data_IF_387633087228
#
_entry.id   IF_387633087228
#
_cell.length_a   1.000
_cell.length_b   1.000
_cell.length_c   1.000
_cell.angle_alpha   90.00
_cell.angle_beta   90.00
_cell.angle_gamma   90.00
#
_symmetry.space_group_name_H-M   'P 1'
#
loop_
_entity.id
_entity.type
_entity.pdbx_description
1 polymer ?
#
# COMPACT_ATOMS: atom_id res chain seq x y z
N UNK A 1 -29.33 -6.78 37.32
CA UNK A 1 -29.63 -6.25 38.65
C UNK A 1 -30.98 -5.98 38.96
N UNK A 2 -31.87 -6.04 40.33
CA UNK A 2 -32.98 -5.52 40.85
C UNK A 2 -32.60 -5.22 41.83
N UNK A 3 -33.90 -4.40 42.23
CA UNK A 3 -33.81 -3.54 43.63
C UNK A 3 -34.33 -4.31 45.12
N UNK A 4 -33.70 -3.85 45.93
CA UNK A 4 -34.49 -4.46 47.03
C UNK A 4 -35.93 -4.14 47.51
N UNK A 5 -36.54 -5.44 47.34
CA UNK A 5 -37.81 -5.66 47.42
C UNK A 5 -38.62 -6.16 48.82
N UNK A 6 -37.40 -6.81 49.98
CA UNK A 6 -38.01 -6.83 50.79
C UNK A 6 -39.42 -6.45 51.06
N UNK A 7 -40.20 -7.14 52.32
CA UNK A 7 -40.84 -6.44 52.77
C UNK A 7 -41.15 -4.74 53.71
N UNK A 8 -40.22 -4.46 54.19
CA UNK A 8 -39.44 -3.38 54.66
C UNK A 8 -38.27 -2.25 54.05
N UNK A 9 -38.48 -2.76 52.41
CA UNK A 9 -37.61 -1.77 51.59
C UNK A 9 -38.82 -0.22 51.25
N UNK A 10 -38.17 0.95 51.45
CA UNK A 10 -39.14 1.83 51.70
C UNK A 10 -39.56 1.92 50.02
N UNK A 11 -40.70 2.01 49.47
CA UNK A 11 -41.45 1.96 48.66
C UNK A 11 -41.25 3.33 47.97
N UNK A 12 -41.10 3.41 46.49
CA UNK A 12 -40.66 3.65 45.81
C UNK A 12 -40.19 5.30 45.86
N UNK A 13 -38.79 5.28 46.77
CA UNK A 13 -38.38 6.00 47.19
C UNK A 13 -37.23 6.49 45.88
N UNK A 14 -37.25 6.27 44.83
CA UNK A 14 -36.50 6.90 43.39
C UNK A 14 -37.84 7.27 42.23
N UNK A 15 -38.93 6.95 42.83
CA UNK A 15 -40.09 7.06 42.00
C UNK A 15 -40.49 5.68 42.04
N UNK A 16 -41.80 5.64 40.80
CA UNK A 16 -42.94 4.89 41.03
C UNK A 16 -42.07 3.47 40.47
N UNK A 17 -42.08 2.30 41.63
CA UNK A 17 -41.63 0.92 41.10
C UNK A 17 -40.13 0.86 41.82
N UNK A 18 -39.55 2.21 42.00
CA UNK A 18 -38.30 1.73 42.34
C UNK A 18 -37.95 2.12 44.09
N UNK A 19 -38.03 0.86 44.33
CA UNK A 19 -37.66 0.33 45.73
C UNK A 19 -36.47 0.96 46.36
N UNK A 20 -36.06 1.26 47.44
CA UNK A 20 -34.95 1.05 48.17
C UNK A 20 -34.86 1.55 49.63
N UNK A 21 -33.15 1.50 50.12
CA UNK A 21 -33.35 1.52 51.52
C UNK A 21 -33.66 2.41 52.63
N UNK A 22 -33.95 2.00 53.77
CA UNK A 22 -34.38 3.17 54.67
C UNK A 22 -33.33 2.42 55.96
N UNK A 23 -33.24 3.87 56.80
CA UNK A 23 -32.59 3.39 57.89
C UNK A 23 -33.75 3.55 58.90
N UNK A 24 -34.78 3.16 58.67
CA UNK A 24 -36.57 3.29 59.47
C UNK A 24 -36.45 5.20 59.84
N UNK A 25 -37.61 4.98 61.16
CA UNK A 25 -38.15 5.67 62.10
C UNK A 25 -38.94 5.02 63.33
N UNK A 26 -38.12 5.27 64.05
CA UNK A 26 -38.63 4.80 65.76
C UNK A 26 -39.72 5.91 65.59
N UNK A 27 -39.67 6.67 65.47
CA UNK A 27 -40.68 7.89 66.08
C UNK A 27 -42.10 7.70 65.31
N UNK A 28 -42.12 7.02 63.79
CA UNK A 28 -43.07 7.11 62.96
C UNK A 28 -43.33 5.05 62.78
N UNK A 29 -42.87 4.22 64.00
CA UNK A 29 -42.98 3.47 63.57
C UNK A 29 -42.44 2.69 62.13
N UNK A 30 -41.67 3.14 61.52
CA UNK A 30 -41.10 2.69 60.01
C UNK A 30 -39.70 1.85 60.73
N UNK A 31 -39.83 0.19 59.96
CA UNK A 31 -38.65 -0.42 60.52
C UNK A 31 -37.50 -0.41 59.65
N UNK A 32 -36.36 -0.32 59.41
CA UNK A 32 -35.23 0.00 58.68
C UNK A 32 -35.49 -1.43 57.47
N UNK A 33 -34.87 -1.47 56.46
CA UNK A 33 -34.77 -2.12 55.12
C UNK A 33 -33.95 -3.46 55.56
N UNK A 34 -34.81 -4.53 55.35
CA UNK A 34 -33.97 -5.43 55.63
C UNK A 34 -33.42 -6.19 54.44
N UNK A 35 -32.08 -6.74 54.66
CA UNK A 35 -31.09 -7.37 53.75
C UNK A 35 -31.60 -8.63 53.44
N UNK A 36 -31.73 -9.14 52.77
CA UNK A 36 -31.82 -10.28 51.86
C UNK A 36 -31.27 -11.09 51.05
N UNK A 37 -31.03 -12.27 50.81
CA UNK A 37 -29.73 -12.84 50.04
C UNK A 37 -30.09 -12.92 48.67
N UNK A 38 -31.34 -12.82 48.25
CA UNK A 38 -31.09 -12.43 46.90
C UNK A 38 -30.33 -11.33 46.52
N UNK A 39 -30.90 -10.29 46.93
CA UNK A 39 -30.19 -8.79 46.03
C UNK A 39 -28.98 -8.91 46.97
N UNK A 40 -28.20 -9.56 47.39
CA UNK A 40 -26.85 -9.60 47.34
C UNK A 40 -25.52 -10.20 46.57
N UNK A 41 -26.63 -11.74 46.66
CA UNK A 41 -26.32 -12.85 45.30
C UNK A 41 -26.35 -12.32 44.28
N UNK A 42 -26.79 -11.18 44.24
CA UNK A 42 -27.17 -10.99 42.73
C UNK A 42 -26.09 -9.61 42.62
N UNK A 43 -25.66 -9.01 43.47
CA UNK A 43 -24.69 -8.43 43.17
C UNK A 43 -23.40 -8.76 43.14
N UNK A 44 -23.34 -9.89 43.77
CA UNK A 44 -21.93 -10.66 44.00
C UNK A 44 -22.00 -11.59 42.69
N UNK A 45 -22.96 -11.87 42.11
CA UNK A 45 -23.16 -12.51 40.53
C UNK A 45 -22.66 -11.69 39.42
N UNK A 46 -23.13 -10.50 40.08
CA UNK A 46 -23.09 -9.24 38.57
C UNK A 46 -20.73 -8.85 38.53
N UNK A 47 -20.96 -8.80 40.25
CA UNK A 47 -19.34 -8.64 39.88
C UNK A 47 -18.34 -9.87 39.46
N UNK A 48 -19.06 -11.01 39.92
CA UNK A 48 -18.21 -12.41 39.42
C UNK A 48 -18.42 -12.11 38.34
N UNK A 49 -19.66 -12.49 37.35
CA UNK A 49 -19.41 -12.04 35.96
C UNK A 49 -18.62 -11.42 34.87
N UNK A 50 -18.46 -10.20 35.71
CA UNK A 50 -17.45 -9.41 34.95
C UNK A 50 -15.83 -10.06 34.71
N UNK A 51 -15.36 -10.88 36.16
CA UNK A 51 -14.42 -11.18 36.52
C UNK A 51 -14.37 -12.62 35.40
N UNK A 52 -14.93 -13.52 35.41
CA UNK A 52 -15.11 -14.04 34.49
C UNK A 52 -15.44 -14.63 33.20
N UNK A 53 -16.37 -13.82 32.68
CA UNK A 53 -16.14 -13.07 31.31
C UNK A 53 -15.02 -12.59 30.92
N UNK A 54 -13.70 -12.68 32.09
CA UNK A 54 -12.37 -12.05 30.87
C UNK A 54 -11.80 -13.72 31.06
N UNK A 55 -12.18 -14.67 31.54
CA UNK A 55 -11.30 -15.64 31.90
C UNK A 55 -10.83 -16.55 32.92
N UNK A 56 -11.08 -15.14 33.98
CA UNK A 56 -10.05 -14.58 35.26
C UNK A 56 -11.12 -15.75 36.13
N UNK A 57 -10.38 -16.85 36.67
CA UNK A 57 -11.15 -18.08 37.88
C UNK A 57 -10.69 -17.11 39.24
N UNK A 58 -12.19 -17.03 39.89
CA UNK A 58 -12.58 -16.28 41.00
C UNK A 58 -11.62 -16.57 42.16
N UNK A 59 -11.00 -16.06 43.05
CA UNK A 59 -10.02 -16.25 43.99
C UNK A 59 -10.33 -15.77 45.18
N UNK A 60 -11.17 -16.19 46.30
CA UNK A 60 -11.00 -15.22 47.63
C UNK A 60 -9.97 -14.50 48.17
N UNK A 61 -8.62 -14.92 47.95
CA UNK A 61 -7.17 -13.89 48.37
C UNK A 61 -7.12 -12.97 47.55
N UNK A 62 -7.97 -12.44 46.40
CA UNK A 62 -7.42 -11.69 45.74
C UNK A 62 -8.64 -10.54 45.92
N UNK A 63 -8.28 -9.28 45.88
CA UNK A 63 -9.18 -8.35 46.31
C UNK A 63 -8.89 -7.32 45.09
N UNK A 64 -8.52 -7.83 43.64
CA UNK A 64 -8.37 -6.56 43.20
C UNK A 64 -8.74 -7.40 41.45
N UNK A 65 -9.25 -8.35 41.64
CA UNK A 65 -10.02 -9.25 40.51
C UNK A 65 -10.59 -8.45 39.08
N UNK A 66 -11.82 -7.67 40.08
CA UNK A 66 -12.60 -6.94 39.11
C UNK A 66 -11.68 -5.62 38.01
N UNK A 67 -10.99 -5.06 38.71
CA UNK A 67 -9.66 -4.37 38.17
C UNK A 67 -8.48 -5.10 37.47
N UNK A 68 -8.27 -6.01 37.79
CA UNK A 68 -7.86 -6.82 36.60
C UNK A 68 -8.62 -7.25 35.54
N UNK A 69 -10.37 -7.58 35.33
CA UNK A 69 -10.70 -7.49 34.57
C UNK A 69 -11.15 -6.68 33.61
N UNK A 70 -11.28 -5.14 34.30
CA UNK A 70 -11.46 -4.15 33.28
C UNK A 70 -10.50 -3.59 32.75
N UNK A 71 -9.44 -4.37 33.19
CA UNK A 71 -8.22 -3.83 32.15
C UNK A 71 -7.68 -4.86 31.29
N UNK A 72 -7.93 -6.11 31.59
CA UNK A 72 -8.11 -6.98 30.27
C UNK A 72 -9.72 -6.46 28.99
N UNK A 73 -10.79 -6.20 29.66
CA UNK A 73 -11.92 -5.93 28.79
C UNK A 73 -11.41 -4.59 28.05
N UNK A 74 -10.69 -3.37 28.71
CA UNK A 74 -10.37 -2.05 28.16
C UNK A 74 -9.17 -1.77 27.56
N UNK A 75 -8.46 -3.44 27.63
CA UNK A 75 -7.35 -3.41 26.90
C UNK A 75 -7.85 -4.21 25.22
N UNK A 76 -8.93 -4.93 25.17
CA UNK A 76 -9.41 -5.32 23.65
C UNK A 76 -9.79 -4.09 22.99
N UNK A 77 -9.64 -4.36 22.35
CA UNK A 77 -9.78 -3.27 21.13
C UNK A 77 -11.38 -3.98 20.06
N UNK A 78 -12.35 -3.72 20.15
CA UNK A 78 -12.98 -4.22 19.30
C UNK A 78 -13.10 -3.93 18.04
N UNK A 79 -12.39 -2.79 17.68
CA UNK A 79 -11.99 -2.45 16.29
C UNK A 79 -10.52 -2.45 16.47
N UNK A 80 -9.49 -2.72 16.16
CA UNK A 80 -8.01 -2.39 16.77
C UNK A 80 -7.42 -0.93 15.44
N UNK A 81 -8.09 -1.54 14.55
CA UNK A 81 -7.16 -0.19 13.42
C UNK A 81 -8.46 0.87 13.36
N UNK A 82 -9.72 1.04 13.71
CA UNK A 82 -10.52 1.79 13.92
C UNK A 82 -10.55 2.67 15.44
N UNK A 83 -10.24 1.83 16.25
CA UNK A 83 -9.53 2.54 17.83
C UNK A 83 -8.24 3.28 17.65
N UNK A 84 -7.25 2.82 17.13
CA UNK A 84 -6.01 3.18 16.80
C UNK A 84 -6.23 4.92 15.70
N UNK A 85 -6.94 4.54 15.01
CA UNK A 85 -6.97 5.46 14.40
C UNK A 85 -8.35 7.10 14.87
N UNK A 86 -8.69 6.67 16.34
CA UNK A 86 -9.90 7.95 16.80
C UNK A 86 -8.73 8.20 18.19
N UNK A 87 -7.71 7.35 18.25
CA UNK A 87 -6.62 7.91 19.34
C UNK A 87 -5.83 8.60 18.85
N UNK A 88 -5.26 9.20 17.55
CA UNK A 88 -5.08 10.04 17.01
C UNK A 88 -3.51 9.59 16.06
N UNK A 89 -2.58 10.69 15.98
CA UNK A 89 -1.78 10.77 15.32
C UNK A 89 -0.17 10.15 15.32
N UNK A 90 -0.53 10.04 17.34
CA UNK A 90 0.49 9.79 18.07
C UNK A 90 0.40 8.01 17.92
N UNK A 91 -0.61 7.70 17.89
CA UNK A 91 -1.20 6.20 18.05
C UNK A 91 -0.78 5.17 17.04
N UNK A 92 -1.35 6.24 15.78
CA UNK A 92 -0.75 5.53 14.22
C UNK A 92 0.88 5.20 14.36
N UNK A 93 1.28 6.53 14.70
CA UNK A 93 2.94 6.14 14.14
C UNK A 93 3.55 5.32 15.00
N UNK A 94 2.91 5.10 16.01
CA UNK A 94 3.57 3.61 16.84
C UNK A 94 3.11 2.56 16.38
N UNK A 95 1.62 2.35 16.14
CA UNK A 95 1.72 1.15 15.07
C UNK A 95 2.17 0.81 14.04
N UNK A 96 2.17 1.72 13.25
CA UNK A 96 3.18 2.04 12.31
C UNK A 96 4.61 1.12 11.90
N UNK A 97 5.28 1.75 13.15
CA UNK A 97 6.40 1.38 14.04
C UNK A 97 6.88 0.10 14.43
N UNK A 98 5.84 -0.52 14.94
CA UNK A 98 5.50 -1.80 15.51
C UNK A 98 5.54 -2.42 14.83
N UNK A 99 4.91 -2.23 14.03
CA UNK A 99 4.55 -3.10 12.54
C UNK A 99 5.53 -3.60 11.19
N UNK A 100 6.57 -2.40 11.56
CA UNK A 100 8.33 -2.39 11.17
C UNK A 100 7.96 -2.31 9.31
N UNK A 101 7.04 -1.26 9.25
CA UNK A 101 6.60 -0.99 7.59
C UNK A 101 8.23 0.25 7.55
N UNK A 102 8.51 0.30 6.39
CA UNK A 102 9.60 0.81 5.59
C UNK A 102 8.51 1.66 4.97
N UNK A 103 9.60 2.76 4.80
CA UNK A 103 9.67 3.90 3.73
C UNK A 103 8.58 3.40 2.43
N UNK A 104 9.11 2.20 2.05
CA UNK A 104 8.08 1.81 0.33
C UNK A 104 6.56 2.05 0.88
N UNK A 105 6.06 0.88 2.12
CA UNK A 105 4.66 1.02 2.59
C UNK A 105 3.84 2.21 2.93
N UNK A 106 4.66 3.23 2.78
CA UNK A 106 3.79 4.45 2.96
C UNK A 106 3.84 5.62 1.73
N UNK A 107 4.53 4.99 0.70
CA UNK A 107 4.64 6.14 -0.41
C UNK A 107 3.08 5.65 -1.42
N UNK A 108 2.87 6.56 -1.80
CA UNK A 108 1.84 6.41 -3.09
C UNK A 108 2.27 5.85 -4.15
N UNK A 109 1.26 5.37 -4.84
CA UNK A 109 1.49 4.56 -6.17
C UNK A 109 1.50 5.84 -7.67
N UNK A 110 2.53 5.99 -8.00
CA UNK A 110 2.24 6.76 -9.22
C UNK A 110 3.88 7.10 -9.61
N UNK A 111 4.25 8.31 -10.43
CA UNK A 111 5.52 8.54 -11.16
C UNK A 111 5.70 9.62 -10.28
N UNK A 112 5.26 10.61 -9.33
CA UNK A 112 5.63 11.73 -9.03
C UNK A 112 6.64 11.32 -7.72
N UNK A 113 7.42 12.68 -7.77
CA UNK A 113 8.73 12.35 -6.68
C UNK A 113 8.24 12.06 -5.09
N UNK A 114 9.08 11.28 -4.96
CA UNK A 114 8.76 9.69 -3.46
C UNK A 114 7.70 8.92 -4.28
N UNK A 115 7.04 8.20 -4.97
CA UNK A 115 6.10 7.96 -5.24
C UNK A 115 7.20 6.79 -5.87
N UNK A 116 5.84 5.43 -5.81
CA UNK A 116 6.28 4.31 -6.68
C UNK A 116 5.45 3.70 -7.39
N UNK A 117 6.27 3.75 -8.79
CA UNK A 117 5.71 3.47 -10.23
C UNK A 117 5.07 2.16 -10.45
N UNK A 118 3.84 1.93 -10.67
CA UNK A 118 3.25 0.45 -11.08
C UNK A 118 3.62 0.09 -12.57
N UNK A 119 3.14 -1.02 -12.76
CA UNK A 119 3.48 -1.54 -14.08
C UNK A 119 3.10 -0.61 -15.39
N UNK A 120 2.03 0.23 -14.69
CA UNK A 120 1.30 1.05 -15.63
C UNK A 120 2.17 2.49 -16.54
N UNK A 121 2.98 2.61 -15.33
CA UNK A 121 3.82 3.65 -15.69
C UNK A 121 4.88 2.92 -16.83
N UNK A 122 5.76 1.94 -17.27
CA UNK A 122 6.19 1.39 -18.20
C UNK A 122 5.26 1.28 -19.31
N UNK A 123 5.06 1.97 -20.23
CA UNK A 123 4.30 1.73 -21.83
C UNK A 123 5.43 1.29 -22.48
N UNK A 124 4.81 0.37 -23.27
CA UNK A 124 5.52 0.34 -24.53
C UNK A 124 4.67 -0.28 -25.81
N UNK A 125 5.28 -0.84 -27.06
CA UNK A 125 4.55 -0.89 -28.11
C UNK A 125 5.86 -1.57 -29.02
N UNK A 126 5.13 -1.89 -30.29
CA UNK A 126 5.87 -2.35 -31.56
C UNK A 126 7.25 -1.79 -31.64
N UNK A 127 8.55 -2.03 -30.82
CA UNK A 127 9.45 -1.27 -31.26
C UNK A 127 9.79 -0.52 -30.76
N UNK A 128 9.34 -0.52 -29.48
CA UNK A 128 9.50 0.65 -28.28
C UNK A 128 9.18 0.91 -26.98
N UNK A 129 9.76 0.93 -25.77
CA UNK A 129 9.42 0.85 -24.43
C UNK A 129 10.35 2.17 -23.60
N UNK A 130 8.76 2.77 -22.93
CA UNK A 130 9.09 3.73 -21.95
C UNK A 130 9.16 3.85 -20.57
N UNK A 131 10.31 4.10 -20.00
CA UNK A 131 10.24 4.06 -18.66
C UNK A 131 9.32 5.59 -18.07
N UNK A 132 9.25 5.15 -16.58
CA UNK A 132 8.68 6.55 -16.22
C UNK A 132 8.60 7.54 -15.93
N UNK A 133 10.37 8.07 -16.09
CA UNK A 133 11.22 8.83 -15.96
C UNK A 133 11.13 9.88 -17.50
N UNK A 134 10.27 9.22 -18.54
CA UNK A 134 10.12 9.83 -19.60
C UNK A 134 11.40 9.18 -21.11
N UNK A 135 11.97 8.78 -19.77
CA UNK A 135 13.24 7.74 -20.89
C UNK A 135 12.86 6.93 -21.63
N UNK A 136 12.83 6.78 -23.39
CA UNK A 136 12.47 5.96 -23.70
C UNK A 136 13.14 5.50 -24.51
N UNK A 137 13.42 3.70 -25.02
CA UNK A 137 13.94 2.78 -26.11
C UNK A 137 13.10 2.97 -27.16
N UNK A 138 13.78 2.93 -28.15
CA UNK A 138 12.75 2.41 -29.74
C UNK A 138 14.36 1.89 -30.54
N UNK A 139 13.83 0.82 -31.05
CA UNK A 139 14.55 -0.19 -32.10
C UNK A 139 13.51 -0.85 -33.13
N UNK A 140 14.53 -1.06 -34.46
CA UNK A 140 14.00 -1.70 -35.09
C UNK A 140 15.54 -2.08 -36.40
N UNK A 141 15.35 -2.13 -37.55
CA UNK A 141 16.52 -2.64 -38.52
C UNK A 141 15.88 -1.71 -39.79
N UNK A 142 16.60 -1.07 -40.52
CA UNK A 142 16.13 -0.90 -42.22
C UNK A 142 16.90 -1.28 -42.93
N UNK A 143 16.93 -1.34 -44.04
CA UNK A 143 17.60 -1.54 -45.11
C UNK A 143 18.30 -0.60 -46.23
N UNK A 144 19.29 -1.00 -46.31
CA UNK A 144 19.90 -0.19 -48.14
C UNK A 144 19.95 -0.95 -49.25
N UNK A 145 19.25 -0.43 -50.31
CA UNK A 145 19.26 -1.22 -51.49
C UNK A 145 20.42 -1.14 -52.32
N UNK A 146 20.55 -1.50 -52.68
CA UNK A 146 21.54 -1.73 -53.83
C UNK A 146 21.74 -0.93 -54.92
N UNK A 147 22.68 0.32 -54.85
CA UNK A 147 22.78 1.58 -55.21
C UNK A 147 22.76 2.93 -54.78
N UNK A 148 21.81 2.10 -53.73
CA UNK A 148 21.37 3.49 -52.26
C UNK A 148 22.26 3.33 -51.15
N UNK A 149 23.20 4.36 -50.64
CA UNK A 149 23.94 5.16 -49.66
C UNK A 149 23.16 5.83 -48.08
N UNK A 150 22.01 6.16 -48.36
CA UNK A 150 21.39 7.05 -47.97
C UNK A 150 20.50 6.58 -47.74
N UNK A 151 19.25 6.46 -46.00
CA UNK A 151 18.33 5.98 -46.13
C UNK A 151 17.63 6.73 -44.43
N UNK A 152 16.47 6.99 -44.55
CA UNK A 152 16.29 7.78 -43.43
C UNK A 152 15.13 6.51 -42.50
N UNK A 153 15.70 6.61 -41.03
CA UNK A 153 14.76 6.07 -40.29
C UNK A 153 13.78 6.40 -39.92
N UNK A 154 12.28 6.42 -39.88
CA UNK A 154 11.05 6.84 -39.49
C UNK A 154 10.95 6.14 -37.96
N UNK A 155 10.99 6.84 -36.58
CA UNK A 155 10.94 6.37 -35.11
C UNK A 155 9.32 6.00 -34.95
N UNK A 156 8.99 4.85 -34.46
CA UNK A 156 7.65 4.16 -34.08
C UNK A 156 6.76 5.44 -33.49
N UNK A 157 7.78 6.68 -32.50
CA UNK A 157 7.17 7.77 -31.20
C UNK A 157 8.25 8.48 -31.76
N UNK A 158 7.80 10.01 -31.56
CA UNK A 158 7.99 11.02 -31.79
C UNK A 158 8.98 11.01 -30.21
N UNK A 159 10.51 11.54 -30.29
CA UNK A 159 10.89 12.06 -29.09
C UNK A 159 10.51 13.30 -28.81
N UNK A 160 10.75 14.04 -27.38
CA UNK A 160 10.31 15.23 -26.91
C UNK A 160 11.54 16.50 -27.85
N UNK A 161 12.87 15.96 -28.25
CA UNK A 161 13.74 16.61 -28.92
C UNK A 161 14.72 16.02 -29.69
N UNK A 162 15.45 16.81 -30.92
CA UNK A 162 16.32 15.76 -31.58
C UNK A 162 17.58 15.37 -30.76
N UNK A 163 17.83 16.04 -29.79
CA UNK A 163 18.78 15.16 -28.55
C UNK A 163 18.99 14.04 -28.14
N UNK A 164 18.37 13.27 -29.11
CA UNK A 164 18.27 11.55 -28.79
C UNK A 164 20.02 10.35 -29.39
N UNK A 165 20.36 9.53 -28.67
CA UNK A 165 21.24 8.86 -29.01
C UNK A 165 20.76 7.81 -30.20
N UNK A 166 21.71 7.43 -31.16
CA UNK A 166 21.44 6.22 -31.86
C UNK A 166 22.78 5.65 -31.64
N UNK A 167 22.64 3.96 -31.60
CA UNK A 167 23.90 2.92 -32.27
C UNK A 167 22.95 1.99 -33.23
N UNK A 168 23.70 1.36 -33.85
CA UNK A 168 23.71 1.23 -35.16
C UNK A 168 24.51 0.03 -35.32
N UNK A 169 24.12 -1.59 -35.92
CA UNK A 169 25.20 -2.44 -36.45
C UNK A 169 24.65 -3.41 -37.48
N UNK A 170 25.33 -4.08 -38.00
CA UNK A 170 24.97 -4.72 -39.11
C UNK A 170 24.28 -5.94 -38.96
N UNK A 171 23.18 -6.15 -39.79
CA UNK A 171 22.93 -7.41 -39.37
C UNK A 171 22.66 -8.69 -40.39
N UNK A 172 23.18 -8.32 -41.34
CA UNK A 172 23.44 -9.70 -42.72
C UNK A 172 24.68 -9.53 -43.07
N UNK A 173 25.93 -8.79 -42.60
CA UNK A 173 27.25 -9.05 -43.25
C UNK A 173 27.33 -10.33 -43.77
N UNK A 174 27.48 -10.72 -44.83
CA UNK A 174 27.46 -12.54 -45.36
C UNK A 174 28.76 -12.60 -45.52
N UNK A 175 29.48 -13.40 -44.34
CA UNK A 175 30.44 -14.69 -44.40
C UNK A 175 29.39 -15.58 -44.96
N UNK A 176 30.05 -16.35 -46.19
CA UNK A 176 29.08 -17.65 -46.87
C UNK A 176 29.98 -18.50 -46.20
N UNK A 177 28.81 -19.57 -45.27
CA UNK A 177 29.31 -20.43 -44.28
C UNK A 177 30.21 -21.20 -44.98
N UNK A 178 31.25 -21.23 -45.21
CA UNK A 178 32.24 -22.12 -45.92
C UNK A 178 33.26 -21.29 -46.51
N UNK A 179 34.31 -19.85 -46.26
CA UNK A 179 35.50 -19.44 -46.71
C UNK A 179 35.70 -18.84 -48.16
N UNK A 180 34.45 -17.59 -48.18
CA UNK A 180 35.22 -16.72 -48.70
C UNK A 180 35.82 -15.35 -47.70
N UNK A 181 36.51 -14.87 -48.47
CA UNK A 181 37.40 -13.46 -47.87
C UNK A 181 36.14 -12.68 -46.78
N UNK A 182 36.28 -12.24 -45.69
CA UNK A 182 35.38 -11.12 -44.62
C UNK A 182 35.07 -10.09 -45.70
N UNK A 183 34.13 -10.00 -45.91
CA UNK A 183 33.61 -8.52 -46.82
C UNK A 183 34.31 -7.56 -45.47
N UNK A 184 34.63 -6.60 -46.24
CA UNK A 184 35.23 -5.26 -45.31
C UNK A 184 33.97 -4.77 -44.66
N UNK A 185 33.56 -4.49 -43.37
CA UNK A 185 32.70 -3.79 -42.52
C UNK A 185 32.32 -2.85 -43.37
N UNK A 186 31.44 -2.48 -44.24
CA UNK A 186 31.03 -1.36 -44.38
C UNK A 186 30.58 0.33 -43.36
N UNK A 187 31.68 1.19 -43.79
CA UNK A 187 31.27 2.42 -42.51
C UNK A 187 29.47 2.49 -42.35
N UNK A 188 29.25 2.75 -41.09
CA UNK A 188 27.44 3.06 -40.94
C UNK A 188 28.19 4.47 -40.24
N UNK A 189 27.28 5.56 -40.83
CA UNK A 189 27.44 6.90 -39.72
C UNK A 189 25.86 7.01 -40.00
N UNK A 190 25.87 7.99 -38.41
CA UNK A 190 24.66 8.74 -38.78
C UNK A 190 24.92 10.13 -39.49
N UNK A 191 24.02 10.66 -40.12
CA UNK A 191 23.69 11.71 -41.68
C UNK A 191 23.86 12.56 -40.54
N UNK A 192 25.11 14.17 -41.13
CA UNK A 192 24.65 14.95 -39.88
C UNK A 192 23.74 15.91 -40.76
N UNK A 193 22.86 16.42 -39.17
CA UNK A 193 22.20 17.41 -39.22
C UNK A 193 20.44 16.39 -39.95
N UNK A 194 20.94 15.08 -39.75
CA UNK A 194 19.83 14.46 -40.48
C UNK A 194 18.23 14.46 -39.05
N UNK A 195 19.29 14.28 -37.74
CA UNK A 195 17.75 14.05 -36.67
C UNK A 195 17.10 15.16 -36.66
N UNK A 196 15.59 14.66 -36.86
CA UNK A 196 14.55 14.95 -36.24
C UNK A 196 13.75 14.31 -34.85
N UNK A 197 12.55 14.80 -34.56
CA UNK A 197 11.56 14.50 -33.49
C UNK A 197 11.31 12.96 -34.11
N UNK A 198 11.21 12.62 -35.23
CA UNK A 198 10.35 11.74 -35.43
C UNK A 198 11.23 10.63 -36.36
N UNK A 199 12.47 11.32 -37.01
CA UNK A 199 13.61 10.52 -37.59
C UNK A 199 15.15 10.55 -37.53
N UNK A 200 15.88 9.80 -37.86
CA UNK A 200 16.97 10.19 -38.65
C UNK A 200 17.65 9.57 -39.66
N UNK A 201 18.92 10.25 -40.26
CA UNK A 201 19.19 9.53 -41.19
C UNK A 201 20.47 8.88 -40.94
N UNK A 202 20.83 7.56 -42.14
CA UNK A 202 21.89 6.79 -41.58
C UNK A 202 22.35 6.81 -42.98
N UNK A 203 23.82 6.97 -43.49
CA UNK A 203 24.58 6.47 -44.27
C UNK A 203 25.61 5.38 -44.63
N UNK A 204 25.20 4.81 -45.04
CA UNK A 204 26.40 3.46 -45.48
C UNK A 204 27.39 4.00 -46.57
N UNK A 205 28.49 3.32 -46.41
CA UNK A 205 29.68 3.55 -47.22
C UNK A 205 29.72 2.34 -48.45
N UNK A 206 29.92 2.23 -49.39
CA UNK A 206 30.09 0.94 -50.67
C UNK A 206 28.93 0.87 -51.33
N UNK A 207 28.27 -0.31 -52.02
CA UNK A 207 27.39 -0.34 -53.02
C UNK A 207 25.86 -0.58 -52.44
N UNK A 208 25.47 -0.29 -51.01
CA UNK A 208 24.48 -0.52 -50.65
C UNK A 208 24.14 -2.16 -50.37
N UNK A 209 22.78 -2.65 -50.25
CA UNK A 209 22.11 -3.92 -50.70
C UNK A 209 22.51 -4.59 -49.05
N UNK A 210 22.38 -3.96 -47.73
CA UNK A 210 22.69 -4.15 -46.37
C UNK A 210 21.49 -3.84 -45.82
N UNK A 211 21.48 -4.87 -44.12
CA UNK A 211 20.42 -4.69 -43.68
C UNK A 211 21.18 -4.28 -42.05
N UNK A 212 20.67 -2.70 -41.21
CA UNK A 212 21.28 -2.37 -40.41
C UNK A 212 20.13 -2.41 -39.15
N UNK A 213 20.35 -2.92 -38.32
CA UNK A 213 19.82 -2.69 -36.49
C UNK A 213 20.21 -1.72 -35.90
N UNK A 214 19.25 -1.28 -35.67
CA UNK A 214 19.00 0.26 -35.07
C UNK A 214 18.56 -0.01 -33.41
N UNK A 215 19.10 1.35 -32.56
CA UNK A 215 18.78 1.82 -31.69
C UNK A 215 18.53 2.68 -30.85
N UNK A 216 17.77 3.78 -30.61
CA UNK A 216 17.65 4.95 -30.24
C UNK A 216 17.24 5.04 -29.18
N UNK A 217 17.91 6.22 -28.10
CA UNK A 217 17.58 6.64 -27.07
C UNK A 217 17.26 8.15 -26.72
N UNK A 218 16.42 8.35 -26.06
CA UNK A 218 15.85 9.85 -26.12
C UNK A 218 14.76 9.78 -25.02
N UNK A 219 14.51 11.33 -24.70
CA UNK A 219 12.97 11.81 -23.71
C UNK A 219 11.80 11.72 -24.68
N UNK A 220 11.05 10.88 -24.51
CA UNK A 220 9.29 11.19 -25.23
C UNK A 220 8.34 11.08 -24.30
#
# INVERSE_FOLDING_TARGET
MHRIDTSTAQKDKFGAGKNGFTRGNPQTGTPATDLDDDYFDMLQEELAGVVEATGIVLDKTKHNQLLTALKALFLSRQHPFADIKADGAAAIAEALANLGLKEAAKREVGTGAGQIPDMSAFTSGPGWVRFPNGTTIQYGSTGFAPGWNNQYVTLPRAFSSNNFRVATVWNDVGVPQGGATAQAAADIGLGANTKTTTQFGLWQGGPGGFNVDWIAVGES
#
